data_IF_856155952903
#
_entry.id   IF_856155952903
#
_cell.length_a   1.000
_cell.length_b   1.000
_cell.length_c   1.000
_cell.angle_alpha   90.00
_cell.angle_beta   90.00
_cell.angle_gamma   90.00
#
_symmetry.space_group_name_H-M   'P 1'
#
loop_
_entity.id
_entity.type
_entity.pdbx_description
1 polymer ?
#
# COMPACT_ATOMS: atom_id res chain seq x y z
N UNK A 1 14.06 -12.03 -18.36
CA UNK A 1 13.36 -12.14 -17.58
C UNK A 1 13.27 -11.01 -16.34
N UNK A 2 12.21 -9.81 -16.70
CA UNK A 2 13.04 -8.76 -15.92
C UNK A 2 11.31 -8.31 -15.53
N UNK A 3 10.53 -8.81 -14.96
CA UNK A 3 8.78 -8.45 -14.20
C UNK A 3 9.56 -7.89 -12.89
N UNK A 4 9.84 -6.46 -13.24
CA UNK A 4 9.80 -5.89 -11.85
C UNK A 4 8.22 -5.98 -10.97
N UNK A 5 7.98 -6.59 -9.95
CA UNK A 5 7.52 -6.53 -9.37
C UNK A 5 7.14 -5.76 -8.32
N UNK A 6 6.00 -5.09 -7.92
CA UNK A 6 5.00 -4.85 -6.96
C UNK A 6 5.85 -3.55 -5.95
N UNK A 7 6.09 -2.45 -6.19
CA UNK A 7 6.43 -1.52 -5.15
C UNK A 7 5.47 0.18 -5.77
N UNK A 8 4.68 -0.24 -5.31
CA UNK A 8 3.46 0.96 -4.56
C UNK A 8 3.65 1.74 -3.28
N UNK A 9 4.13 3.16 -4.12
CA UNK A 9 4.41 4.19 -3.39
C UNK A 9 3.67 4.38 -2.61
N UNK A 10 2.93 4.79 -1.49
CA UNK A 10 2.00 4.84 -0.07
C UNK A 10 2.32 6.23 0.36
N UNK A 11 1.25 7.41 0.47
CA UNK A 11 1.53 8.19 1.27
C UNK A 11 0.63 8.02 2.68
N UNK A 12 1.05 7.64 3.83
CA UNK A 12 0.31 8.10 5.14
C UNK A 12 -1.08 8.88 5.32
N UNK A 13 -1.82 8.28 5.37
CA UNK A 13 -3.23 9.46 5.28
C UNK A 13 -2.93 10.37 6.54
N UNK A 14 -2.17 9.65 7.63
CA UNK A 14 -2.42 10.29 9.41
C UNK A 14 -1.10 11.60 9.18
N UNK A 15 0.22 10.84 9.09
CA UNK A 15 1.61 11.82 9.36
C UNK A 15 2.05 11.99 7.87
N UNK A 16 1.32 11.47 7.04
CA UNK A 16 2.28 12.38 5.41
C UNK A 16 3.33 11.62 4.97
N UNK A 17 3.78 10.58 5.32
CA UNK A 17 5.12 10.02 5.12
C UNK A 17 4.52 9.37 3.61
N UNK A 18 5.50 9.78 3.07
CA UNK A 18 5.73 8.88 1.59
C UNK A 18 6.33 7.76 1.86
N UNK A 19 6.11 6.37 1.73
CA UNK A 19 6.66 4.95 1.82
C UNK A 19 6.69 4.12 0.60
N UNK A 20 7.62 2.88 0.55
CA UNK A 20 7.21 2.31 -0.50
C UNK A 20 6.36 0.85 0.24
N UNK A 21 5.26 0.27 0.21
CA UNK A 21 4.70 -0.85 0.51
C UNK A 21 5.95 -1.89 0.29
N UNK A 22 6.16 -2.52 1.23
CA UNK A 22 6.82 -3.94 1.91
C UNK A 22 5.78 -4.71 2.33
N UNK A 23 5.07 -6.01 1.89
CA UNK A 23 4.47 -6.78 2.92
C UNK A 23 5.45 -6.92 3.65
N UNK A 24 6.88 -7.21 3.81
CA UNK A 24 8.19 -7.83 4.40
C UNK A 24 7.92 -7.66 6.11
N UNK A 25 6.79 -6.81 6.01
CA UNK A 25 6.77 -6.27 7.65
C UNK A 25 6.24 -7.54 8.22
N UNK A 26 7.12 -7.82 9.59
CA UNK A 26 7.06 -8.79 10.79
C UNK A 26 5.18 -8.95 11.00
N UNK A 27 4.91 -8.44 11.45
CA UNK A 27 3.49 -8.31 11.30
C UNK A 27 2.53 -9.03 10.20
N UNK A 28 2.72 -8.41 9.63
CA UNK A 28 1.98 -9.20 8.09
C UNK A 28 2.32 -10.53 7.82
N UNK A 29 3.67 -10.99 7.85
CA UNK A 29 3.86 -12.25 7.78
C UNK A 29 3.39 -13.35 8.72
N UNK A 30 3.31 -13.03 10.24
CA UNK A 30 2.47 -13.57 11.30
C UNK A 30 1.13 -13.84 10.89
N UNK A 31 0.54 -12.80 10.44
CA UNK A 31 -0.77 -12.16 10.23
C UNK A 31 -1.67 -13.66 9.38
N UNK A 32 -2.70 -14.54 9.84
CA UNK A 32 -2.72 -15.44 8.94
C UNK A 32 -4.08 -15.09 7.99
N UNK A 33 -4.63 -14.00 8.02
CA UNK A 33 -5.34 -12.99 7.39
C UNK A 33 -4.31 -12.19 6.01
N UNK A 34 -3.37 -12.26 6.23
CA UNK A 34 -2.61 -11.55 5.16
C UNK A 34 -2.64 -11.65 3.62
N UNK A 35 -2.71 -13.17 3.35
CA UNK A 35 -3.26 -13.21 1.67
C UNK A 35 -4.77 -12.76 1.55
N UNK A 36 -4.47 -11.32 0.75
CA UNK A 36 -6.19 -10.44 0.92
C UNK A 36 -6.23 -9.15 1.73
N UNK A 37 -5.08 -9.09 2.76
CA UNK A 37 -5.17 -8.15 3.60
C UNK A 37 -5.13 -6.87 2.70
N UNK A 38 -5.89 -6.12 2.85
CA UNK A 38 -6.33 -4.58 1.81
C UNK A 38 -5.26 -3.58 2.51
N UNK A 39 -4.68 -3.82 3.79
CA UNK A 39 -4.46 -2.67 4.68
C UNK A 39 -2.86 -2.94 4.32
N UNK A 40 -2.20 -1.46 4.86
CA UNK A 40 -0.93 -1.06 4.77
C UNK A 40 -0.25 -0.29 6.05
N UNK A 41 0.44 -0.95 6.86
CA UNK A 41 1.13 -0.18 7.95
C UNK A 41 2.29 0.69 7.45
N UNK A 42 1.85 2.08 8.13
CA UNK A 42 3.14 3.18 7.55
C UNK A 42 4.42 2.84 8.70
N UNK A 43 5.54 2.82 8.38
CA UNK A 43 6.72 2.44 8.89
C UNK A 43 7.66 3.59 10.17
N UNK A 44 6.66 4.84 9.74
CA UNK A 44 7.26 5.99 10.57
C UNK A 44 6.31 5.70 11.65
N UNK A 45 4.70 5.43 11.76
CA UNK A 45 4.02 6.32 12.68
C UNK A 45 2.93 5.03 13.42
N UNK A 46 2.81 3.94 12.59
CA UNK A 46 2.49 2.34 12.94
C UNK A 46 0.97 2.49 12.27
N UNK A 47 0.71 3.71 11.63
CA UNK A 47 -1.07 3.92 11.31
C UNK A 47 -1.43 2.71 10.39
N UNK A 48 -2.37 2.40 9.89
CA UNK A 48 -2.36 1.23 9.21
C UNK A 48 -3.44 2.12 8.04
N UNK A 49 -2.85 1.98 6.82
CA UNK A 49 -3.56 2.52 5.76
C UNK A 49 -4.49 1.92 4.49
N UNK A 50 -5.33 1.93 4.51
CA UNK A 50 -6.22 0.80 3.34
C UNK A 50 -5.38 1.04 2.17
N UNK A 51 -5.67 0.16 1.67
CA UNK A 51 -5.05 -0.11 0.14
C UNK A 51 -6.27 0.52 -0.64
N UNK A 52 -5.90 1.68 -1.77
CA UNK A 52 -6.33 1.95 -2.91
C UNK A 52 -7.55 0.92 -3.82
N UNK A 53 -8.23 0.91 -3.49
CA UNK A 53 -8.79 -0.44 -4.85
C UNK A 53 -8.19 0.00 -6.34
N UNK A 54 -8.11 -1.01 -7.12
CA UNK A 54 -7.14 -0.47 -8.64
C UNK A 54 -8.35 0.04 -9.53
N UNK A 55 -9.61 0.60 -9.32
CA UNK A 55 -10.36 1.39 -10.42
C UNK A 55 -9.92 2.81 -9.56
N UNK A 56 -9.36 2.92 -8.56
CA UNK A 56 -9.68 4.76 -7.98
C UNK A 56 -8.20 5.46 -8.94
N UNK A 57 -7.35 4.36 -9.53
CA UNK A 57 -6.23 4.98 -10.25
C UNK A 57 -6.59 5.24 -11.48
N UNK A 58 -7.57 4.12 -12.01
CA UNK A 58 -8.46 4.50 -13.15
C UNK A 58 -9.14 5.62 -13.09
N UNK A 59 -10.03 6.13 -12.18
CA UNK A 59 -10.39 7.55 -12.17
C UNK A 59 -9.69 8.45 -12.31
N UNK A 60 -8.54 8.52 -11.22
CA UNK A 60 -7.63 9.51 -11.21
C UNK A 60 -7.00 10.13 -12.68
N UNK A 61 -6.81 8.91 -13.66
CA UNK A 61 -6.05 9.05 -14.67
C UNK A 61 -7.44 10.04 -15.31
N UNK A 62 -8.87 9.37 -15.70
CA UNK A 62 -9.96 9.87 -16.09
C UNK A 62 -9.99 11.48 -15.78
N UNK A 63 -10.30 11.88 -14.25
CA UNK A 63 -10.65 13.12 -14.09
C UNK A 63 -9.12 14.27 -14.44
N UNK A 64 -8.02 13.72 -15.01
CA UNK A 64 -6.70 14.71 -14.90
C UNK A 64 -6.66 14.52 -17.19
N UNK A 65 -7.60 14.30 -17.70
CA UNK A 65 -7.63 14.46 -19.00
C UNK A 65 -8.98 15.22 -19.19
#
# INVERSE_FOLDING_TARGET
MSTREGTETVVCGFCGTEFVEDRSQATCQACPLSKGCGLVRCPTCGYENPKAPAWITTLRNWIRS
#
